data_IF_605905757991
#
_entry.id   IF_605905757991
#
_cell.length_a   1.000
_cell.length_b   1.000
_cell.length_c   1.000
_cell.angle_alpha   90.00
_cell.angle_beta   90.00
_cell.angle_gamma   90.00
#
_symmetry.space_group_name_H-M   'P 1'
#
loop_
_entity.id
_entity.type
_entity.pdbx_description
1 polymer ?
#
# COMPACT_ATOMS: atom_id res chain seq x y z
N UNK A 1 -20.00 -24.67 18.88
CA UNK A 1 -20.00 -23.10 20.11
C UNK A 1 -19.62 -21.93 18.40
N UNK A 2 -20.27 -22.38 17.37
CA UNK A 2 -19.85 -21.75 15.96
C UNK A 2 -20.78 -21.31 15.55
N UNK A 3 -22.38 -21.75 15.72
CA UNK A 3 -23.86 -21.70 14.86
C UNK A 3 -24.97 -20.83 15.56
N UNK A 4 -23.50 -19.62 15.87
CA UNK A 4 -24.58 -18.13 16.29
C UNK A 4 -24.03 -16.52 15.46
N UNK A 5 -23.51 -16.76 14.57
CA UNK A 5 -23.31 -15.47 13.79
C UNK A 5 -24.37 -14.85 13.42
N UNK A 6 -24.92 -14.23 13.48
CA UNK A 6 -26.51 -13.51 13.23
C UNK A 6 -25.85 -12.28 11.95
N UNK A 7 -26.51 -12.27 11.06
CA UNK A 7 -26.36 -11.91 9.78
C UNK A 7 -25.98 -10.42 9.90
N UNK A 8 -26.22 -10.00 10.74
CA UNK A 8 -25.44 -8.75 11.49
C UNK A 8 -23.96 -9.00 11.24
N UNK A 9 -23.58 -9.52 12.22
CA UNK A 9 -21.87 -10.01 12.86
C UNK A 9 -21.20 -10.28 11.60
N UNK A 10 -21.51 -11.25 10.50
CA UNK A 10 -21.16 -11.20 8.67
C UNK A 10 -20.73 -9.85 8.72
N UNK A 11 -21.87 -9.38 8.12
CA UNK A 11 -22.04 -8.23 7.59
C UNK A 11 -21.07 -6.77 8.28
N UNK A 12 -20.84 -6.76 9.37
CA UNK A 12 -19.99 -6.06 10.58
C UNK A 12 -18.70 -6.51 9.56
N UNK A 13 -18.44 -7.76 10.20
CA UNK A 13 -17.37 -8.09 9.70
C UNK A 13 -17.04 -8.02 7.83
N UNK A 14 -17.93 -8.35 7.03
CA UNK A 14 -17.58 -7.84 5.68
C UNK A 14 -17.27 -6.45 5.92
N UNK A 15 -17.75 -5.33 6.32
CA UNK A 15 -17.51 -3.44 6.17
C UNK A 15 -16.17 -3.76 7.01
N UNK A 16 -16.16 -4.45 8.14
CA UNK A 16 -14.67 -3.88 8.45
C UNK A 16 -13.54 -3.86 7.56
N UNK A 17 -13.65 -5.49 6.86
CA UNK A 17 -12.55 -6.18 5.99
C UNK A 17 -12.93 -5.36 4.35
N UNK A 18 -13.45 -4.90 4.46
CA UNK A 18 -13.61 -4.04 3.19
C UNK A 18 -12.74 -2.25 3.55
N UNK A 19 -13.41 -1.99 4.39
CA UNK A 19 -12.57 -0.32 4.98
C UNK A 19 -11.18 -0.87 5.14
N UNK A 20 -10.38 -2.13 5.90
CA UNK A 20 -9.31 -2.32 5.67
C UNK A 20 -8.45 -2.59 4.20
N UNK A 21 -9.19 -3.08 3.46
CA UNK A 21 -9.01 -3.58 1.97
C UNK A 21 -8.77 -2.36 1.23
N UNK A 22 -9.52 -1.48 1.23
CA UNK A 22 -9.57 -0.14 0.95
C UNK A 22 -8.29 0.93 1.37
N UNK A 23 -7.92 0.70 2.49
CA UNK A 23 -6.49 1.23 3.69
C UNK A 23 -5.12 0.80 2.67
N UNK A 24 -5.52 -0.39 2.35
CA UNK A 24 -4.29 -0.86 1.70
C UNK A 24 -4.40 -0.52 0.15
N UNK A 25 -5.34 -0.55 -0.19
CA UNK A 25 -5.25 -0.12 -1.81
C UNK A 25 -4.62 1.57 -1.60
N UNK A 26 -5.55 2.33 -0.58
CA UNK A 26 -4.96 3.93 -0.76
C UNK A 26 -3.28 3.90 -0.20
N UNK A 27 -2.83 3.40 0.46
CA UNK A 27 -1.27 2.81 0.89
C UNK A 27 -0.95 2.88 -0.51
N UNK A 28 -1.12 1.75 -1.39
CA UNK A 28 -0.78 1.00 -2.38
C UNK A 28 -0.26 2.39 -3.45
N UNK A 29 -1.54 2.49 -4.00
CA UNK A 29 -1.65 4.05 -5.02
C UNK A 29 -0.87 4.75 -4.42
N UNK A 30 -1.05 5.38 -3.58
CA UNK A 30 -0.28 6.51 -2.68
C UNK A 30 1.42 6.55 -2.64
N UNK A 31 1.93 5.08 -2.52
CA UNK A 31 3.09 4.57 -2.79
C UNK A 31 3.93 4.79 -3.91
N UNK A 32 2.75 4.39 -4.95
CA UNK A 32 3.39 4.26 -6.17
C UNK A 32 3.80 5.90 -7.00
N UNK A 33 2.95 6.50 -6.67
CA UNK A 33 2.28 7.81 -6.79
C UNK A 33 3.66 8.84 -5.97
N UNK A 34 3.96 8.30 -4.74
CA UNK A 34 5.37 9.03 -4.00
C UNK A 34 6.60 8.50 -4.83
N UNK A 35 6.87 7.34 -5.16
CA UNK A 35 7.85 6.85 -5.64
C UNK A 35 8.11 7.54 -7.39
N UNK A 36 6.90 7.91 -7.99
CA UNK A 36 6.92 8.61 -9.19
C UNK A 36 7.38 10.14 -9.35
N UNK A 37 6.91 10.49 -8.10
CA UNK A 37 6.81 11.68 -7.75
C UNK A 37 8.34 12.24 -7.43
N UNK A 38 9.27 11.33 -6.47
CA UNK A 38 10.55 11.31 -5.91
C UNK A 38 11.65 11.88 -6.57
N UNK A 39 12.29 13.13 -6.29
CA UNK A 39 13.12 13.35 -7.81
C UNK A 39 14.18 13.59 -7.26
N UNK A 40 14.50 12.58 -5.53
CA UNK A 40 15.45 12.08 -5.11
C UNK A 40 15.94 10.71 -5.19
N UNK A 41 15.62 9.68 -6.14
CA UNK A 41 15.52 8.57 -6.61
C UNK A 41 15.82 9.01 -7.48
N UNK A 42 17.17 8.16 -8.20
CA UNK A 42 17.64 7.82 -9.77
C UNK A 42 16.96 7.02 -10.17
N UNK A 43 16.23 7.41 -11.80
CA UNK A 43 16.12 7.05 -12.50
C UNK A 43 15.88 5.31 -12.51
N UNK A 44 17.17 5.14 -12.47
CA UNK A 44 17.14 2.86 -12.82
C UNK A 44 16.35 2.66 -11.37
N UNK A 45 16.78 3.45 -10.51
CA UNK A 45 16.45 2.70 -8.96
C UNK A 45 14.99 3.18 -8.78
N UNK A 46 14.41 4.43 -9.28
CA UNK A 46 12.94 4.58 -9.08
C UNK A 46 12.14 3.18 -10.21
N UNK A 47 12.39 2.85 -11.46
CA UNK A 47 12.20 1.61 -12.26
C UNK A 47 11.97 0.45 -10.92
N UNK A 48 12.89 0.07 -10.97
CA UNK A 48 13.27 -1.07 -9.85
C UNK A 48 11.87 -0.84 -8.50
N UNK A 49 12.07 0.56 -7.85
CA UNK A 49 11.22 0.38 -6.59
C UNK A 49 9.97 0.53 -7.43
N UNK A 50 9.11 0.56 -8.73
CA UNK A 50 7.50 0.77 -9.50
C UNK A 50 7.43 -0.32 -9.51
N UNK A 51 8.54 -1.44 -10.07
CA UNK A 51 8.26 -2.93 -10.57
C UNK A 51 7.98 -3.53 -9.23
N UNK A 52 8.83 -3.21 -7.92
CA UNK A 52 8.27 -3.79 -6.79
C UNK A 52 7.37 -3.50 -6.43
N UNK A 53 6.81 -2.23 -5.93
CA UNK A 53 5.33 -2.02 -5.41
C UNK A 53 4.42 -2.30 -6.42
N UNK A 54 4.69 -2.36 -7.42
CA UNK A 54 3.22 -3.20 -8.29
C UNK A 54 3.04 -4.46 -8.62
N UNK A 55 4.36 -5.44 -8.29
CA UNK A 55 4.35 -6.82 -8.64
C UNK A 55 3.92 -7.53 -7.02
N UNK A 56 4.37 -6.79 -5.79
CA UNK A 56 4.16 -7.04 -4.65
C UNK A 56 2.67 -6.35 -4.24
N UNK A 57 2.23 -5.52 -4.65
CA UNK A 57 1.28 -4.97 -4.11
C UNK A 57 1.06 -3.82 -2.82
N UNK A 58 0.92 -4.61 -1.76
CA UNK A 58 0.35 -3.69 -0.55
C UNK A 58 1.57 -4.15 0.35
N UNK A 59 2.54 -5.28 0.00
CA UNK A 59 3.48 -5.76 0.93
C UNK A 59 4.61 -5.07 0.29
N UNK A 60 4.79 -4.29 -1.01
CA UNK A 60 6.16 -3.36 -2.08
C UNK A 60 5.59 -1.91 -1.61
N UNK A 61 4.39 -1.63 -1.40
CA UNK A 61 4.36 -0.42 -0.92
C UNK A 61 5.10 -0.10 0.57
N UNK A 62 4.42 -0.97 1.44
CA UNK A 62 5.39 -1.05 2.94
C UNK A 62 6.86 -1.02 2.79
N UNK A 63 7.29 -2.05 2.08
CA UNK A 63 9.10 -1.62 2.16
C UNK A 63 9.62 -0.47 1.71
N UNK A 64 8.84 0.09 0.36
CA UNK A 64 8.98 1.63 0.09
C UNK A 64 9.05 2.53 0.79
N UNK A 65 7.78 2.07 1.55
CA UNK A 65 7.62 3.37 2.57
C UNK A 65 8.61 3.38 3.84
N UNK A 66 9.07 2.42 4.09
CA UNK A 66 10.24 2.10 5.18
C UNK A 66 11.27 2.22 4.88
N UNK A 67 12.06 1.89 3.88
CA UNK A 67 13.28 1.56 3.13
C UNK A 67 13.63 2.51 1.89
N UNK A 68 12.79 2.70 0.92
CA UNK A 68 12.77 2.83 -0.38
C UNK A 68 12.52 4.12 -0.62
N UNK A 69 12.45 5.10 0.44
CA UNK A 69 11.98 6.48 0.67
C UNK A 69 13.36 7.21 0.98
N UNK A 70 13.93 7.44 0.00
CA UNK A 70 15.22 8.97 0.38
C UNK A 70 14.51 9.91 0.55
N UNK A 71 14.93 10.69 1.40
CA UNK A 71 14.51 11.90 1.86
C UNK A 71 14.45 13.01 0.74
N UNK A 72 13.64 13.36 0.32
CA UNK A 72 13.69 14.46 -0.74
C UNK A 72 14.11 15.65 -0.94
N UNK A 73 15.38 15.64 -1.47
CA UNK A 73 16.12 16.62 -1.95
C UNK A 73 15.52 17.99 -1.75
N UNK A 74 15.66 19.39 -0.94
CA UNK A 74 15.81 20.46 -1.06
C UNK A 74 15.65 21.20 -2.73
N UNK A 75 14.43 21.56 -3.14
CA UNK A 75 14.59 22.20 -4.43
C UNK A 75 15.96 23.37 -4.62
#
# INVERSE_FOLDING_TARGET
MLGFLGGLEVVLLCLFGGLIGLGCFVLWIWMLIDCLTNNGIPGSEKVAWVLVIIFTHFLGALIYFFVGRPKRKPA
#
